data_IF_058816150917
#
_entry.id   IF_058816150917
#
_cell.length_a   1.000
_cell.length_b   1.000
_cell.length_c   1.000
_cell.angle_alpha   90.00
_cell.angle_beta   90.00
_cell.angle_gamma   90.00
#
_symmetry.space_group_name_H-M   'P 1'
#
loop_
_entity.id
_entity.type
_entity.pdbx_description
1 polymer ?
#
# COMPACT_ATOMS: atom_id res chain seq x y z
N UNK A 1 24.22 -14.08 8.01
CA UNK A 1 23.56 -13.84 6.70
C UNK A 1 23.89 -12.22 6.78
N UNK A 2 25.42 -11.77 5.93
CA UNK A 2 25.41 -10.66 6.13
C UNK A 2 24.80 -9.89 4.94
N UNK A 3 23.62 -9.37 4.90
CA UNK A 3 23.33 -8.58 4.02
C UNK A 3 24.49 -7.12 3.63
N UNK A 4 24.98 -7.47 2.34
CA UNK A 4 25.68 -6.14 2.22
C UNK A 4 24.96 -5.13 1.45
N UNK A 5 24.85 -3.85 2.28
CA UNK A 5 24.22 -2.52 2.13
C UNK A 5 24.45 -2.32 0.89
N UNK A 6 24.16 -2.04 -0.09
CA UNK A 6 24.03 -1.50 -1.58
C UNK A 6 24.31 -0.05 -1.47
N UNK A 7 25.55 0.73 -0.79
CA UNK A 7 25.99 1.82 -0.52
C UNK A 7 25.94 3.03 -1.82
N UNK A 8 25.86 2.42 -2.98
CA UNK A 8 25.89 3.16 -3.93
C UNK A 8 24.98 4.22 -4.27
N UNK A 9 24.03 4.94 -3.27
CA UNK A 9 22.54 5.48 -3.48
C UNK A 9 22.69 5.89 -2.41
N UNK A 10 22.84 7.50 -2.09
CA UNK A 10 22.29 8.34 -0.81
C UNK A 10 20.78 7.60 -0.32
N UNK A 11 20.88 7.66 0.72
CA UNK A 11 19.32 7.48 0.99
C UNK A 11 18.36 8.41 1.27
N UNK A 12 17.69 9.43 0.15
CA UNK A 12 17.07 10.77 0.33
C UNK A 12 15.85 9.97 0.95
N UNK A 13 15.04 9.49 1.01
CA UNK A 13 13.58 8.70 1.87
C UNK A 13 14.12 7.79 2.54
N UNK A 14 13.44 7.87 3.50
CA UNK A 14 13.42 7.03 5.13
C UNK A 14 12.17 6.80 4.87
N UNK A 15 11.44 5.61 5.21
CA UNK A 15 10.02 4.72 5.45
C UNK A 15 9.63 5.00 6.58
N UNK A 16 8.24 5.71 6.29
CA UNK A 16 7.60 5.75 7.49
C UNK A 16 7.18 4.61 8.76
N UNK A 17 7.63 5.07 9.65
CA UNK A 17 7.62 3.93 10.53
C UNK A 17 6.21 3.30 10.91
N UNK A 18 5.33 3.64 10.87
CA UNK A 18 4.06 3.02 10.46
C UNK A 18 3.77 2.12 8.85
N UNK A 19 4.58 1.97 8.57
CA UNK A 19 4.49 1.50 7.02
C UNK A 19 3.81 0.10 7.43
N UNK A 20 3.40 -0.95 7.06
CA UNK A 20 2.41 -0.29 5.54
C UNK A 20 1.04 -0.07 6.24
N UNK A 21 0.87 1.32 5.47
CA UNK A 21 -0.44 2.47 5.64
C UNK A 21 -1.95 1.53 5.14
N UNK A 22 -1.66 -0.08 4.77
CA UNK A 22 -2.92 -1.01 4.45
C UNK A 22 -2.60 -2.09 4.47
N UNK A 23 -2.90 -3.03 5.44
CA UNK A 23 -2.61 -4.38 5.25
C UNK A 23 -3.48 -5.26 5.00
N UNK A 24 -3.55 -6.99 4.44
CA UNK A 24 -4.68 -7.73 3.91
C UNK A 24 -5.68 -7.23 5.40
N UNK A 25 -5.51 -7.25 6.71
CA UNK A 25 -6.52 -7.59 7.70
C UNK A 25 -7.20 -6.49 7.66
N UNK A 26 -7.24 -5.07 7.57
CA UNK A 26 -8.00 -4.04 7.04
C UNK A 26 -8.95 -4.50 6.17
N UNK A 27 -9.19 -5.53 5.26
CA UNK A 27 -10.39 -5.90 4.10
C UNK A 27 -11.30 -6.87 5.11
N UNK A 28 -12.91 -6.24 4.76
CA UNK A 28 -13.90 -7.07 5.55
C UNK A 28 -13.95 -9.04 4.97
N UNK A 29 -12.92 -9.29 3.92
CA UNK A 29 -13.18 -10.60 3.63
C UNK A 29 -12.14 -10.69 3.21
N UNK A 30 -11.04 -12.14 3.01
CA UNK A 30 -9.67 -12.60 2.63
C UNK A 30 -9.43 -11.89 1.11
N UNK A 31 -8.17 -11.44 1.55
CA UNK A 31 -7.25 -11.27 0.53
C UNK A 31 -6.12 -11.49 0.57
N UNK A 32 -5.33 -11.70 -0.18
CA UNK A 32 -3.74 -12.13 -0.61
C UNK A 32 -3.23 -10.83 -0.08
N UNK A 33 -3.27 -9.67 -0.84
CA UNK A 33 -2.32 -8.60 -0.27
C UNK A 33 -3.02 -7.37 -1.08
N UNK A 34 -2.68 -5.97 -0.91
CA UNK A 34 -3.13 -5.09 -1.36
C UNK A 34 -1.70 -4.04 -1.88
N UNK A 35 -1.92 -3.71 -2.62
CA UNK A 35 -0.74 -2.42 -3.36
C UNK A 35 -0.79 -1.60 -4.31
N UNK A 36 0.06 -0.85 -4.95
CA UNK A 36 -0.24 -0.30 -5.74
C UNK A 36 -1.29 0.75 -6.11
N UNK A 37 -1.42 1.48 -4.77
CA UNK A 37 -2.62 2.15 -4.40
C UNK A 37 -2.57 3.60 -5.59
N UNK A 38 -3.31 4.43 -6.06
CA UNK A 38 -3.55 5.42 -6.43
C UNK A 38 -4.07 6.51 -5.20
N UNK A 39 -3.45 7.41 -5.09
CA UNK A 39 -3.77 8.36 -4.20
C UNK A 39 -4.64 10.06 -4.89
N UNK A 40 -5.70 10.44 -3.90
CA UNK A 40 -6.16 11.92 -4.95
C UNK A 40 -7.13 12.43 -3.57
N UNK A 41 -6.94 14.19 -3.54
CA UNK A 41 -7.48 14.52 -2.76
C UNK A 41 -8.94 14.94 -3.14
N UNK A 42 -9.95 14.27 -2.70
CA UNK A 42 -11.59 14.61 -2.78
C UNK A 42 -11.97 16.41 -3.03
N UNK A 43 -12.64 17.17 -3.01
CA UNK A 43 -13.34 18.63 -3.10
C UNK A 43 -13.55 18.78 -1.73
N UNK A 44 -14.05 17.72 -1.09
CA UNK A 44 -14.42 17.96 0.51
C UNK A 44 -13.04 17.86 1.44
N UNK A 45 -11.81 17.70 0.64
CA UNK A 45 -10.73 17.72 1.58
C UNK A 45 -10.49 15.51 2.11
N UNK A 46 -10.78 15.13 2.11
CA UNK A 46 -11.24 13.64 1.82
C UNK A 46 -9.87 12.70 1.21
N UNK A 47 -9.10 12.12 1.70
CA UNK A 47 -7.96 11.26 0.75
C UNK A 47 -8.53 10.37 0.12
N UNK A 48 -8.43 10.20 -1.18
CA UNK A 48 -8.96 8.90 -2.05
C UNK A 48 -7.78 7.73 -2.25
N UNK A 49 -7.80 6.69 -1.45
CA UNK A 49 -7.24 5.92 -2.31
C UNK A 49 -7.84 4.99 -2.77
N UNK A 50 -7.49 4.63 -4.44
CA UNK A 50 -7.86 3.62 -4.93
C UNK A 50 -6.88 2.69 -4.84
N UNK A 51 -6.71 1.24 -4.29
CA UNK A 51 -6.28 0.13 -4.15
C UNK A 51 -6.52 -0.33 -4.88
N UNK A 52 -5.04 -1.37 -5.76
CA UNK A 52 -5.05 -2.67 -6.51
C UNK A 52 -5.32 -4.14 -4.88
N UNK A 53 -6.13 -4.99 -5.46
CA UNK A 53 -6.32 -5.70 -4.49
C UNK A 53 -6.13 -7.18 -5.17
N UNK A 54 -5.50 -7.83 -4.37
CA UNK A 54 -5.34 -9.13 -4.91
C UNK A 54 -5.88 -10.45 -4.14
N UNK A 55 -6.86 -10.93 -4.54
CA UNK A 55 -7.78 -12.11 -4.04
C UNK A 55 -7.18 -13.64 -3.79
N UNK A 56 -7.83 -14.29 -2.88
CA UNK A 56 -7.28 -15.63 -3.06
C UNK A 56 -7.07 -16.66 -4.01
N UNK A 57 -7.88 -16.07 -5.58
CA UNK A 57 -7.68 -16.89 -6.34
C UNK A 57 -6.33 -16.49 -6.89
N UNK A 58 -5.76 -15.66 -6.98
CA UNK A 58 -4.91 -14.32 -7.56
C UNK A 58 -5.76 -13.20 -8.66
N UNK A 59 -6.93 -13.02 -8.39
CA UNK A 59 -7.08 -12.40 -8.97
C UNK A 59 -7.40 -10.81 -8.60
N UNK A 60 -7.26 -9.79 -9.54
CA UNK A 60 -6.96 -8.24 -8.92
C UNK A 60 -8.10 -7.46 -9.56
N UNK A 61 -8.31 -7.06 -8.26
CA UNK A 61 -9.99 -5.97 -8.44
C UNK A 61 -9.13 -4.55 -7.51
N UNK A 62 -10.27 -3.44 -7.80
CA UNK A 62 -9.95 -2.01 -7.43
C UNK A 62 -10.60 -2.39 -6.02
N UNK A 63 -10.32 -1.86 -5.04
CA UNK A 63 -11.18 -1.42 -3.93
C UNK A 63 -10.89 0.22 -3.25
N UNK A 64 -12.05 0.69 -2.99
CA UNK A 64 -11.15 1.85 -2.51
C UNK A 64 -11.24 2.02 -0.77
N UNK A 65 -9.61 2.99 -0.01
CA UNK A 65 -9.99 3.36 0.90
C UNK A 65 -10.12 5.02 1.46
N UNK A 66 -10.47 5.51 2.40
CA UNK A 66 -11.12 6.97 2.59
C UNK A 66 -10.46 6.99 3.77
N UNK A 67 -10.21 8.57 4.08
CA UNK A 67 -9.46 8.75 5.59
C UNK A 67 -9.53 10.57 5.39
#
# INVERSE_FOLDING_TARGET
MHLLRNTHHEQLFVRHRRNPILAASDWPYPINTVFNAGATRLPDGTTLLLCRVEDRRGLSHFCVARS
#
